data_IF_096370161675
#
_entry.id   IF_096370161675
#
_cell.length_a   1.000
_cell.length_b   1.000
_cell.length_c   1.000
_cell.angle_alpha   90.00
_cell.angle_beta   90.00
_cell.angle_gamma   90.00
#
_symmetry.space_group_name_H-M   'P 1'
#
loop_
_entity.id
_entity.type
_entity.pdbx_description
1 polymer ?
#
# COMPACT_ATOMS: atom_id res chain seq x y z
N UNK A 1 -45.33 -38.96 -22.78
CA UNK A 1 -43.38 -38.31 -23.11
C UNK A 1 -43.07 -37.05 -22.33
N UNK A 2 -42.48 -37.34 -21.35
CA UNK A 2 -41.93 -35.37 -20.55
C UNK A 2 -40.71 -35.15 -21.35
N UNK A 3 -40.75 -34.36 -21.14
CA UNK A 3 -39.35 -33.49 -22.02
C UNK A 3 -38.60 -32.81 -20.57
N UNK A 4 -37.70 -33.14 -20.17
CA UNK A 4 -37.04 -32.62 -19.45
C UNK A 4 -35.63 -31.93 -19.78
N UNK A 5 -35.74 -30.55 -20.19
CA UNK A 5 -34.62 -29.98 -20.29
C UNK A 5 -33.74 -29.58 -18.96
N UNK A 6 -33.02 -30.34 -18.76
CA UNK A 6 -31.90 -29.19 -17.63
C UNK A 6 -30.70 -28.71 -18.72
N UNK A 7 -31.20 -27.69 -17.43
CA UNK A 7 -30.63 -26.41 -17.72
C UNK A 7 -28.83 -26.41 -17.02
N UNK A 8 -27.99 -26.74 -18.02
CA UNK A 8 -26.68 -26.40 -17.63
C UNK A 8 -25.87 -25.15 -18.16
N UNK A 9 -25.07 -24.73 -17.17
CA UNK A 9 -24.40 -23.45 -17.11
C UNK A 9 -24.72 -22.43 -16.80
N UNK A 10 -24.16 -22.06 -15.44
CA UNK A 10 -23.63 -20.91 -14.85
C UNK A 10 -22.45 -20.77 -13.52
N UNK A 11 -22.13 -21.87 -13.49
CA UNK A 11 -20.96 -22.32 -12.47
C UNK A 11 -19.21 -21.89 -13.16
N UNK A 12 -19.11 -21.61 -14.27
CA UNK A 12 -17.98 -21.16 -14.84
C UNK A 12 -17.53 -20.13 -14.77
N UNK A 13 -18.55 -18.65 -14.90
CA UNK A 13 -17.89 -17.56 -14.82
C UNK A 13 -17.59 -17.30 -13.51
N UNK A 14 -18.16 -17.65 -12.18
CA UNK A 14 -18.32 -17.42 -11.28
C UNK A 14 -16.94 -17.85 -10.52
N UNK A 15 -16.26 -19.25 -10.70
CA UNK A 15 -15.20 -19.67 -10.67
C UNK A 15 -14.06 -19.08 -11.41
N UNK A 16 -14.23 -18.55 -12.78
CA UNK A 16 -13.35 -18.00 -13.40
C UNK A 16 -13.09 -16.49 -12.65
N UNK A 17 -14.21 -16.11 -12.24
CA UNK A 17 -13.80 -14.69 -11.56
C UNK A 17 -13.65 -14.69 -10.05
N UNK A 18 -13.58 -16.19 -9.36
CA UNK A 18 -12.77 -16.48 -7.83
C UNK A 18 -12.07 -16.83 -8.44
N UNK A 19 -10.87 -17.24 -9.14
CA UNK A 19 -9.56 -17.41 -9.47
C UNK A 19 -8.77 -16.29 -10.43
N UNK A 20 -9.73 -15.16 -10.70
CA UNK A 20 -8.92 -13.80 -11.29
C UNK A 20 -8.82 -13.36 -9.86
N UNK A 21 -9.56 -13.61 -8.94
CA UNK A 21 -9.27 -12.93 -7.76
C UNK A 21 -8.52 -13.62 -6.74
N UNK A 22 -8.13 -14.35 -7.04
CA UNK A 22 -6.25 -15.33 -6.65
C UNK A 22 -5.27 -15.18 -7.19
N UNK A 23 -5.29 -14.74 -8.42
CA UNK A 23 -4.17 -14.33 -9.35
C UNK A 23 -3.47 -13.51 -8.35
N UNK A 24 -2.18 -13.81 -7.79
CA UNK A 24 -0.95 -12.88 -6.82
C UNK A 24 -1.02 -11.83 -7.68
N UNK A 25 -1.98 -10.92 -7.03
CA UNK A 25 -1.37 -9.23 -7.74
C UNK A 25 0.13 -9.01 -7.33
N UNK A 26 1.03 -8.89 -8.41
CA UNK A 26 2.24 -8.72 -7.98
C UNK A 26 2.57 -7.22 -8.76
N UNK A 27 3.09 -6.59 -7.36
CA UNK A 27 3.93 -5.11 -7.88
C UNK A 27 5.03 -5.55 -9.13
N UNK A 28 5.09 -4.57 -10.27
CA UNK A 28 6.13 -4.25 -11.31
C UNK A 28 7.72 -3.72 -10.19
N UNK A 29 8.68 -4.21 -10.70
CA UNK A 29 9.74 -3.49 -10.28
C UNK A 29 9.37 -2.25 -10.29
N UNK A 30 8.96 -1.27 -11.22
CA UNK A 30 8.72 0.02 -11.14
C UNK A 30 7.63 0.12 -11.34
N UNK A 31 6.79 0.59 -10.41
CA UNK A 31 5.23 0.52 -10.81
C UNK A 31 4.95 2.17 -10.93
N UNK A 32 3.84 1.85 -11.85
CA UNK A 32 3.09 3.48 -11.92
C UNK A 32 2.91 4.09 -10.60
N UNK A 33 3.09 5.78 -10.71
CA UNK A 33 2.37 6.53 -9.57
C UNK A 33 0.88 6.28 -9.16
N UNK A 34 0.51 5.72 -10.13
CA UNK A 34 -0.99 5.88 -9.87
C UNK A 34 -1.23 4.28 -9.74
N UNK A 35 -1.59 3.47 -8.52
CA UNK A 35 -1.90 2.77 -8.27
C UNK A 35 -3.80 1.93 -7.74
N UNK A 36 -4.21 1.12 -8.39
CA UNK A 36 -5.57 1.01 -7.76
C UNK A 36 -5.14 0.03 -6.23
N UNK A 37 -6.59 0.36 -5.15
CA UNK A 37 -6.48 -0.23 -3.77
C UNK A 37 -5.43 -1.17 -3.82
N UNK A 38 -5.92 -2.27 -4.55
CA UNK A 38 -5.18 -3.17 -4.06
C UNK A 38 -3.26 -3.28 -4.49
N UNK A 39 -2.69 -2.68 -5.36
CA UNK A 39 -1.41 -2.79 -5.59
C UNK A 39 -1.07 -1.42 -4.15
N UNK A 40 -1.47 -0.86 -4.12
CA UNK A 40 -1.26 0.19 -3.31
C UNK A 40 -1.16 -0.34 -1.76
N UNK A 41 -2.74 -0.80 -1.41
CA UNK A 41 -2.69 -2.11 -0.26
C UNK A 41 -1.11 -3.10 0.07
N UNK A 42 -0.51 -3.11 -1.12
CA UNK A 42 0.35 -4.77 -1.32
C UNK A 42 2.04 -3.44 -1.20
N UNK A 43 2.32 -2.64 -1.94
CA UNK A 43 2.99 -1.22 -1.81
C UNK A 43 3.28 -1.12 -0.31
N UNK A 44 2.28 -0.73 0.41
CA UNK A 44 2.22 -0.01 2.03
C UNK A 44 2.11 -1.15 2.69
N UNK A 45 1.87 -2.50 2.55
CA UNK A 45 2.03 -3.64 3.69
C UNK A 45 0.69 -3.69 4.37
N UNK A 46 -0.37 -3.03 3.69
CA UNK A 46 -1.89 -3.13 4.49
C UNK A 46 -3.04 -3.73 4.08
N UNK A 47 -3.99 -4.17 4.12
CA UNK A 47 -5.38 -4.70 3.70
C UNK A 47 -5.73 -3.91 2.21
N UNK A 48 -6.78 -3.84 1.42
CA UNK A 48 -6.96 -3.45 0.71
C UNK A 48 -8.64 -2.53 1.39
N UNK A 49 -8.95 -3.64 2.48
CA UNK A 49 -10.10 -2.89 3.15
C UNK A 49 -9.64 -2.02 4.05
N UNK A 50 -8.33 -1.81 4.42
CA UNK A 50 -7.76 -0.34 5.46
C UNK A 50 -7.57 0.43 4.23
N UNK A 51 -7.26 0.43 2.96
CA UNK A 51 -6.78 1.30 1.95
C UNK A 51 -8.03 2.39 2.01
N UNK A 52 -9.12 1.51 1.80
CA UNK A 52 -10.45 2.02 1.36
C UNK A 52 -11.20 2.66 2.36
N UNK A 53 -10.59 2.25 3.81
CA UNK A 53 -11.04 2.97 5.42
C UNK A 53 -10.18 3.95 5.48
N UNK A 54 -9.23 4.51 5.31
CA UNK A 54 -8.02 5.61 5.22
C UNK A 54 -8.57 6.35 3.98
N UNK A 55 -8.66 5.80 3.22
CA UNK A 55 -9.39 6.92 1.30
C UNK A 55 -10.20 7.54 2.03
N UNK A 56 -11.75 7.29 2.34
CA UNK A 56 -12.76 7.44 3.31
C UNK A 56 -12.12 8.50 4.27
N UNK A 57 -11.43 8.30 5.37
CA UNK A 57 -10.69 8.98 6.08
C UNK A 57 -10.08 10.36 5.71
N UNK A 58 -10.07 10.43 4.27
CA UNK A 58 -8.99 11.55 3.83
C UNK A 58 -7.56 11.45 4.07
N UNK A 59 -6.96 9.90 4.88
CA UNK A 59 -5.60 10.20 5.02
C UNK A 59 -4.32 9.61 3.91
N UNK A 60 -5.17 9.58 2.48
CA UNK A 60 -3.92 9.13 2.01
C UNK A 60 -4.35 9.99 0.80
N UNK A 61 -3.50 10.16 -0.21
CA UNK A 61 -4.25 10.99 -1.70
C UNK A 61 -4.69 9.69 -2.89
N UNK A 62 -6.09 9.72 -2.72
CA UNK A 62 -7.08 9.02 -3.11
C UNK A 62 -7.89 9.66 -3.67
N UNK A 63 -8.68 9.00 -5.06
CA UNK A 63 -9.43 9.52 -6.05
C UNK A 63 -10.19 8.62 -6.00
N UNK A 64 -11.83 8.70 -6.63
CA UNK A 64 -12.43 7.22 -6.91
C UNK A 64 -12.91 7.99 -8.75
N UNK A 65 -12.27 7.04 -9.74
CA UNK A 65 -12.98 7.50 -10.60
C UNK A 65 -14.05 6.13 -11.51
N UNK A 66 -14.82 6.63 -12.09
CA UNK A 66 -16.18 6.01 -12.80
C UNK A 66 -15.80 6.08 -14.56
N UNK A 67 -16.01 4.87 -14.92
CA UNK A 67 -15.86 4.35 -15.86
C UNK A 67 -16.95 5.56 -16.42
N UNK A 68 -16.05 6.22 -17.66
CA UNK A 68 -16.84 7.72 -18.64
C UNK A 68 -17.88 6.58 -19.45
N UNK A 69 -17.83 5.43 -19.61
CA UNK A 69 -18.95 4.99 -20.82
C UNK A 69 -20.37 4.21 -19.62
N UNK A 70 -19.87 4.18 -18.08
CA UNK A 70 -20.96 4.04 -17.27
C UNK A 70 -20.60 4.92 -16.01
N UNK A 71 -21.13 6.53 -16.02
CA UNK A 71 -21.30 7.19 -15.33
C UNK A 71 -21.96 6.62 -13.69
N UNK A 72 -23.15 6.14 -14.08
CA UNK A 72 -23.65 5.29 -13.10
C UNK A 72 -22.93 4.15 -12.47
N UNK A 73 -22.25 3.51 -12.70
CA UNK A 73 -21.11 2.28 -12.23
C UNK A 73 -20.23 2.35 -11.29
N UNK A 74 -19.83 1.72 -10.40
CA UNK A 74 -19.02 1.21 -9.28
C UNK A 74 -17.35 2.21 -9.61
N UNK A 75 -17.38 2.95 -8.60
CA UNK A 75 -15.90 3.81 -8.99
C UNK A 75 -15.23 3.02 -8.41
N UNK A 76 -14.13 3.15 -9.41
CA UNK A 76 -12.98 2.54 -8.43
C UNK A 76 -11.55 3.37 -7.87
N UNK A 77 -10.93 2.90 -6.34
CA UNK A 77 -10.52 3.57 -5.75
C UNK A 77 -9.33 3.56 -5.95
N UNK A 78 -8.54 4.85 -6.56
CA UNK A 78 -6.45 5.09 -7.29
C UNK A 78 -6.29 5.73 -6.70
N UNK A 79 -5.21 5.48 -6.13
CA UNK A 79 -3.90 6.39 -4.80
C UNK A 79 -3.10 6.64 -5.34
N UNK A 80 -2.54 7.89 -5.48
CA UNK A 80 -1.19 8.60 -5.98
C UNK A 80 0.16 8.06 -4.93
N UNK A 81 0.94 6.71 -5.16
CA UNK A 81 1.67 6.91 -4.63
C UNK A 81 3.17 7.32 -4.06
N UNK A 82 3.32 8.43 -5.21
CA UNK A 82 4.37 9.24 -5.69
C UNK A 82 4.08 10.53 -4.65
N UNK A 83 2.89 10.75 -4.30
CA UNK A 83 2.26 11.87 -3.33
C UNK A 83 2.69 11.32 -1.94
N UNK A 84 2.27 10.29 -1.86
CA UNK A 84 2.41 9.32 -0.65
C UNK A 84 3.64 9.43 -0.18
N UNK A 85 4.64 9.25 -1.01
CA UNK A 85 6.12 9.03 -0.68
C UNK A 85 6.69 10.25 -0.80
N UNK A 86 6.78 11.51 -1.21
CA UNK A 86 6.99 12.86 -1.43
C UNK A 86 6.22 13.36 0.00
N UNK A 87 5.88 13.20 0.42
CA UNK A 87 4.78 13.75 1.53
C UNK A 87 5.58 12.56 2.79
N UNK A 88 5.65 11.73 3.02
CA UNK A 88 6.46 10.77 3.63
C UNK A 88 7.78 11.12 4.22
N UNK A 89 8.58 11.65 2.70
CA UNK A 89 9.71 12.33 3.05
C UNK A 89 9.50 13.46 3.30
N UNK A 90 8.91 14.54 3.11
CA UNK A 90 8.97 15.68 3.89
C UNK A 90 8.28 15.98 5.27
N UNK A 91 7.84 14.83 6.21
CA UNK A 91 7.39 14.25 7.25
C UNK A 91 8.49 14.63 8.28
N UNK A 92 9.77 13.25 7.19
CA UNK A 92 11.34 13.53 7.97
C UNK A 92 11.79 14.37 8.08
N UNK A 93 12.60 15.24 6.88
CA UNK A 93 12.83 16.52 6.93
C UNK A 93 12.54 17.62 7.99
N UNK A 94 11.04 17.58 7.79
CA UNK A 94 10.48 19.06 8.53
C UNK A 94 9.97 18.63 10.32
N UNK A 95 10.82 17.13 10.61
CA UNK A 95 10.47 17.23 12.01
C UNK A 95 11.21 17.62 13.12
N UNK A 96 11.17 17.69 14.11
CA UNK A 96 11.89 18.42 15.00
C UNK A 96 13.33 17.66 15.33
N UNK A 97 14.51 18.16 15.62
CA UNK A 97 15.55 17.68 15.84
C UNK A 97 15.45 16.50 16.97
N UNK A 98 14.53 16.75 18.01
CA UNK A 98 14.36 15.14 19.48
C UNK A 98 14.25 14.05 18.36
N UNK A 99 13.14 14.00 17.27
CA UNK A 99 12.43 12.89 16.57
C UNK A 99 13.34 11.91 15.41
N UNK A 100 14.72 13.09 15.47
CA UNK A 100 15.96 12.26 14.87
C UNK A 100 16.81 11.53 16.32
N UNK A 101 16.27 11.80 17.18
CA UNK A 101 17.45 11.06 18.71
C UNK A 101 18.09 9.51 18.53
N UNK A 102 17.02 9.10 17.24
CA UNK A 102 17.53 7.17 16.89
C UNK A 102 18.98 7.29 16.32
N UNK A 103 19.14 8.23 15.27
CA UNK A 103 20.22 8.16 14.58
C UNK A 103 21.50 8.05 15.57
N UNK A 104 21.52 8.37 16.67
CA UNK A 104 22.53 8.49 17.58
C UNK A 104 23.05 7.05 18.10
N UNK A 105 21.89 6.26 17.78
CA UNK A 105 21.78 4.90 17.90
C UNK A 105 22.59 3.86 16.95
N UNK A 106 22.47 4.45 15.60
CA UNK A 106 22.98 4.27 14.75
C UNK A 106 24.67 3.98 14.72
N UNK A 107 25.13 5.19 14.96
CA UNK A 107 26.60 5.24 15.67
C UNK A 107 27.07 4.05 16.53
N UNK A 108 28.20 2.73 16.24
CA UNK A 108 28.47 2.25 17.18
C UNK A 108 30.06 2.68 16.89
N UNK A 109 30.25 4.44 17.72
CA UNK A 109 31.27 4.29 18.44
C UNK A 109 31.30 3.41 19.48
N UNK A 110 32.32 2.05 19.53
CA UNK A 110 31.92 1.42 20.57
C UNK A 110 33.04 2.59 21.66
N UNK A 111 32.71 2.26 23.07
CA UNK A 111 33.24 3.44 23.90
C UNK A 111 35.30 2.41 23.77
N UNK A 112 35.80 2.79 22.99
CA UNK A 112 37.15 2.85 23.19
C UNK A 112 37.99 2.30 24.50
N UNK A 113 37.92 0.96 25.17
CA UNK A 113 38.52 1.35 26.75
C UNK A 113 39.60 1.71 26.86
N UNK A 114 40.22 2.45 25.97
CA UNK A 114 41.71 3.22 25.88
C UNK A 114 41.10 4.76 26.89
N UNK A 115 40.06 5.39 26.98
CA UNK A 115 40.00 6.94 27.61
C UNK A 115 39.50 6.78 29.01
N UNK A 116 39.60 5.65 29.70
CA UNK A 116 39.49 5.25 30.72
C UNK A 116 40.94 5.03 32.08
N UNK A 117 41.90 5.20 31.02
CA UNK A 117 43.24 5.42 31.67
C UNK A 117 43.74 6.58 31.65
N UNK A 118 43.60 7.77 31.12
CA UNK A 118 44.38 8.99 31.15
C UNK A 118 43.58 10.11 31.83
N UNK A 119 42.54 10.37 32.90
CA UNK A 119 42.45 11.21 33.48
C UNK A 119 42.52 11.01 34.68
N UNK A 120 43.51 10.47 35.32
CA UNK A 120 44.00 9.94 36.69
C UNK A 120 45.66 9.95 36.26
N UNK A 121 46.28 10.98 35.77
CA UNK A 121 47.55 11.67 36.13
C UNK A 121 48.47 13.00 35.97
#
# INVERSE_FOLDING_TARGET
MELKAETASDTGDEKAKIERKRAEVKLSEDPSNLLSKEGFAMYVGKTPIAIASMAKAGKIPAFYMTDPLNPGGHAELWVHRGEWDKYADQLVENAPDEWHGWKDRLHHSKPSKRQAGRAAA
#
